data_IF_478441535406
#
_entry.id   IF_478441535406
#
_cell.length_a   1.000
_cell.length_b   1.000
_cell.length_c   1.000
_cell.angle_alpha   90.00
_cell.angle_beta   90.00
_cell.angle_gamma   90.00
#
_symmetry.space_group_name_H-M   'P 1'
#
loop_
_entity.id
_entity.type
_entity.pdbx_description
1 polymer ?
#
# COMPACT_ATOMS: atom_id res chain seq x y z
N UNK A 1 5.17 13.23 -7.29
CA UNK A 1 4.02 12.40 -7.82
C UNK A 1 3.94 12.75 -9.21
N UNK A 2 4.10 11.93 -10.01
CA UNK A 2 4.02 12.65 -11.82
C UNK A 2 2.86 12.67 -12.32
N UNK A 3 2.63 13.66 -12.63
CA UNK A 3 1.29 14.64 -12.89
C UNK A 3 1.23 13.05 -14.15
N UNK A 4 1.81 13.11 -15.22
CA UNK A 4 2.26 12.15 -15.96
C UNK A 4 1.17 10.36 -15.92
N UNK A 5 1.85 9.99 -14.96
CA UNK A 5 1.81 8.84 -14.62
C UNK A 5 -0.28 8.79 -14.54
N UNK A 6 -0.70 9.77 -13.24
CA UNK A 6 -2.14 9.95 -13.12
C UNK A 6 -2.74 10.03 -14.48
N UNK A 7 -2.39 10.96 -15.54
CA UNK A 7 -3.47 11.67 -16.53
C UNK A 7 -3.39 9.92 -17.47
N UNK A 8 -2.24 9.04 -17.22
CA UNK A 8 -2.24 7.72 -18.15
C UNK A 8 -3.31 6.55 -17.77
N UNK A 9 -3.08 6.96 -16.03
CA UNK A 9 -4.00 5.72 -15.92
C UNK A 9 -5.60 5.93 -15.50
N UNK A 10 -5.78 7.65 -15.92
CA UNK A 10 -6.89 7.69 -15.79
C UNK A 10 -7.82 7.36 -17.11
N UNK A 11 -6.95 8.15 -18.15
CA UNK A 11 -7.50 7.25 -19.24
C UNK A 11 -7.63 6.27 -19.71
N UNK A 12 -6.78 5.54 -19.31
CA UNK A 12 -6.97 4.17 -19.40
C UNK A 12 -8.15 3.09 -18.49
N UNK A 13 -8.53 4.02 -17.26
CA UNK A 13 -9.55 3.86 -16.64
C UNK A 13 -11.16 4.25 -17.20
N UNK A 14 -11.25 5.15 -18.37
CA UNK A 14 -11.90 5.75 -18.72
C UNK A 14 -12.32 4.64 -19.98
N UNK A 15 -11.49 4.10 -20.43
CA UNK A 15 -12.11 2.73 -21.24
C UNK A 15 -12.52 1.21 -20.75
N UNK A 16 -12.97 1.16 -19.71
CA UNK A 16 -13.27 0.68 -18.65
C UNK A 16 -14.69 0.12 -18.91
N UNK A 17 -15.36 -1.29 -19.46
CA UNK A 17 -16.32 -1.53 -19.64
C UNK A 17 -17.26 -1.40 -18.60
N UNK A 18 -18.77 -0.52 -18.44
CA UNK A 18 -19.27 -0.74 -17.49
C UNK A 18 -20.58 -1.94 -17.67
N UNK A 19 -20.28 -3.24 -17.19
CA UNK A 19 -21.58 -3.99 -17.24
C UNK A 19 -22.56 -3.81 -16.40
N UNK A 20 -22.49 -2.75 -15.36
CA UNK A 20 -24.06 -2.57 -14.11
C UNK A 20 -25.05 -2.42 -15.23
N UNK A 21 -25.72 -2.76 -14.30
CA UNK A 21 -27.68 -2.23 -14.94
C UNK A 21 -27.19 -0.96 -14.67
N UNK A 22 -28.51 -0.01 -15.59
CA UNK A 22 -28.83 1.11 -15.25
C UNK A 22 -29.87 0.86 -13.69
N UNK A 23 -29.28 2.26 -13.05
CA UNK A 23 -29.50 2.05 -11.49
C UNK A 23 -28.65 2.91 -10.85
N UNK A 24 -29.43 3.46 -9.48
CA UNK A 24 -28.55 3.58 -8.24
C UNK A 24 -27.49 3.50 -8.07
N UNK A 25 -26.94 2.37 -8.61
CA UNK A 25 -25.59 1.45 -9.01
C UNK A 25 -24.42 2.09 -9.06
N UNK A 26 -24.94 2.88 -10.77
CA UNK A 26 -23.98 3.69 -11.18
C UNK A 26 -23.47 5.43 -11.00
N UNK A 27 -24.58 5.72 -9.36
CA UNK A 27 -23.86 6.87 -9.11
C UNK A 27 -22.77 7.12 -9.06
N UNK A 28 -21.53 6.68 -9.24
CA UNK A 28 -20.08 6.52 -9.30
C UNK A 28 -20.41 5.52 -10.32
N UNK A 29 -18.65 6.62 -10.87
CA UNK A 29 -18.61 5.83 -12.73
C UNK A 29 -17.31 4.53 -12.16
N UNK A 30 -17.29 3.81 -13.04
CA UNK A 30 -15.98 2.71 -12.87
C UNK A 30 -14.51 3.19 -12.48
N UNK A 31 -14.48 4.17 -13.51
CA UNK A 31 -13.25 5.20 -13.49
C UNK A 31 -13.03 5.70 -12.12
N UNK A 32 -13.45 6.52 -11.39
CA UNK A 32 -13.56 6.96 -9.94
C UNK A 32 -13.55 6.07 -8.75
N UNK A 33 -13.83 4.75 -9.09
CA UNK A 33 -13.70 3.60 -8.01
C UNK A 33 -12.42 3.09 -8.42
N UNK A 34 -12.25 3.11 -9.52
CA UNK A 34 -10.89 1.81 -10.02
C UNK A 34 -9.44 3.28 -9.38
N UNK A 35 -9.94 4.41 -9.79
CA UNK A 35 -8.48 5.51 -9.49
C UNK A 35 -8.69 5.65 -7.79
N UNK A 36 -10.02 5.35 -7.10
CA UNK A 36 -9.98 5.20 -5.38
C UNK A 36 -8.88 4.16 -5.38
N UNK A 37 -9.14 3.08 -5.72
CA UNK A 37 -8.68 1.61 -5.33
C UNK A 37 -6.74 1.61 -5.80
N UNK A 38 -6.64 3.00 -6.53
CA UNK A 38 -5.15 2.89 -7.21
C UNK A 38 -4.55 3.95 -6.22
N UNK A 39 -5.24 4.94 -5.55
CA UNK A 39 -4.22 6.20 -4.80
C UNK A 39 -3.99 5.40 -3.65
N UNK A 40 -4.03 4.15 -2.90
CA UNK A 40 -3.57 3.96 -2.31
C UNK A 40 -1.55 3.38 -2.61
N UNK A 41 -1.36 3.18 -3.70
CA UNK A 41 -0.19 2.93 -4.59
C UNK A 41 0.41 4.08 -4.74
N UNK A 42 0.05 5.03 -4.28
CA UNK A 42 0.82 6.51 -4.70
C UNK A 42 0.85 7.35 -3.30
N UNK A 43 1.14 6.93 -2.34
CA UNK A 43 0.79 7.09 -0.76
C UNK A 43 2.91 7.55 -0.48
N UNK A 44 3.63 8.33 -0.02
CA UNK A 44 4.48 8.68 0.33
C UNK A 44 4.40 7.39 1.69
N UNK A 45 4.38 6.34 1.23
CA UNK A 45 4.55 5.42 2.47
C UNK A 45 5.50 4.04 1.64
N UNK A 46 6.22 3.16 1.73
CA UNK A 46 7.03 2.22 1.42
C UNK A 46 5.96 1.08 1.48
N UNK A 47 5.00 0.90 2.03
CA UNK A 47 4.01 0.33 1.91
C UNK A 47 2.74 0.32 2.38
N UNK A 48 1.68 -0.35 2.18
CA UNK A 48 0.02 0.06 2.48
C UNK A 48 -0.11 -0.19 4.01
N UNK A 49 0.66 -0.86 5.23
CA UNK A 49 0.78 -1.31 5.93
C UNK A 49 1.51 0.16 6.96
N UNK A 50 2.69 0.51 6.25
CA UNK A 50 3.21 1.82 6.76
C UNK A 50 2.15 2.85 6.80
N UNK A 51 1.38 3.00 6.05
CA UNK A 51 0.74 3.75 5.63
C UNK A 51 -0.63 3.92 6.51
N UNK A 52 -1.18 2.77 7.20
CA UNK A 52 -2.14 2.35 7.68
C UNK A 52 -1.40 2.57 9.01
N UNK A 53 -0.20 2.31 9.28
CA UNK A 53 0.50 2.70 10.65
C UNK A 53 0.43 4.26 11.02
N UNK A 54 0.95 5.16 9.92
CA UNK A 54 1.10 6.58 10.14
C UNK A 54 0.00 7.13 10.39
N UNK A 55 -1.44 7.05 9.30
CA UNK A 55 -2.56 7.57 9.90
C UNK A 55 -3.22 7.16 11.29
N UNK A 56 -3.09 5.66 11.87
CA UNK A 56 -3.23 5.45 12.93
C UNK A 56 -2.56 6.66 14.37
N UNK A 57 -1.49 6.68 13.89
CA UNK A 57 -0.59 8.16 14.90
C UNK A 57 -0.99 9.21 14.68
N UNK A 58 -1.71 9.49 12.99
CA UNK A 58 -1.58 11.22 12.93
C UNK A 58 -2.93 11.44 13.43
N UNK A 59 -4.36 10.21 13.19
CA UNK A 59 -5.55 10.78 12.85
C UNK A 59 -6.54 9.16 13.46
N UNK A 60 -5.58 8.73 14.40
CA UNK A 60 -6.37 7.52 14.94
C UNK A 60 -6.93 6.71 14.17
N UNK A 61 -6.45 6.30 12.71
CA UNK A 61 -7.93 5.94 11.89
C UNK A 61 -6.89 4.76 11.13
N UNK A 62 -7.03 3.56 11.29
CA UNK A 62 -6.60 2.13 10.51
C UNK A 62 -7.32 1.46 9.75
N UNK A 63 -7.75 1.46 9.11
CA UNK A 63 -8.59 1.00 8.05
C UNK A 63 -7.99 -0.52 7.90
N UNK A 64 -6.32 -0.97 7.56
CA UNK A 64 -6.31 -2.56 7.73
C UNK A 64 -7.32 -3.21 9.10
N UNK A 65 -6.65 -2.93 10.12
CA UNK A 65 -7.72 -3.17 11.33
C UNK A 65 -9.25 -3.20 12.07
N UNK A 66 -9.39 -1.74 11.03
CA UNK A 66 -10.93 -1.59 11.08
C UNK A 66 -12.20 -2.39 10.00
N UNK A 67 -11.77 -2.15 8.67
CA UNK A 67 -12.31 -2.77 7.98
C UNK A 67 -11.92 -3.87 7.75
N UNK A 68 -10.81 -3.86 7.31
CA UNK A 68 -10.08 -5.46 6.80
C UNK A 68 -9.75 -6.26 7.76
N UNK A 69 -9.74 -6.43 8.97
CA UNK A 69 -9.66 -7.08 10.56
C UNK A 69 -8.62 -7.47 10.48
N UNK A 70 -6.92 -7.24 9.79
CA UNK A 70 -6.05 -7.72 9.16
C UNK A 70 -5.22 -7.36 10.92
N UNK A 71 -5.28 -7.92 11.76
CA UNK A 71 -4.79 -8.33 13.04
C UNK A 71 -3.05 -8.32 12.75
N UNK A 72 -2.60 -8.17 13.86
CA UNK A 72 -0.76 -7.99 13.89
C UNK A 72 -0.02 -9.07 14.11
N UNK A 73 -0.52 -10.21 12.77
CA UNK A 73 0.14 -11.53 13.45
C UNK A 73 1.51 -11.24 11.73
N UNK A 74 1.06 -10.83 10.87
CA UNK A 74 2.64 -10.63 10.07
C UNK A 74 3.91 -9.77 10.53
N UNK A 75 3.51 -9.43 11.75
CA UNK A 75 5.09 -8.69 12.22
C UNK A 75 6.12 -10.34 12.20
N UNK A 76 6.87 -10.53 11.44
CA UNK A 76 7.78 -11.63 11.32
C UNK A 76 9.07 -10.60 11.99
N UNK A 77 9.32 -11.27 13.13
CA UNK A 77 9.98 -10.92 14.04
C UNK A 77 11.51 -10.58 13.36
N UNK A 78 12.57 -10.42 12.92
CA UNK A 78 13.47 -11.02 12.12
C UNK A 78 14.35 -11.71 14.04
N UNK A 79 14.00 -12.77 13.56
CA UNK A 79 14.85 -13.72 14.59
C UNK A 79 16.50 -13.26 14.56
N UNK A 80 16.87 -12.92 15.43
CA UNK A 80 18.04 -12.81 15.59
C UNK A 80 18.94 -13.59 14.90
N UNK A 81 19.73 -13.10 13.68
CA UNK A 81 21.03 -13.01 12.80
C UNK A 81 22.44 -12.84 13.81
N UNK A 82 22.27 -13.40 14.76
CA UNK A 82 23.88 -13.54 15.56
C UNK A 82 24.98 -14.29 14.12
N UNK A 83 25.38 -13.58 13.45
CA UNK A 83 26.71 -13.68 12.48
C UNK A 83 27.50 -14.43 13.89
N UNK A 84 28.21 -15.49 13.26
CA UNK A 84 29.09 -16.08 14.41
C UNK A 84 30.57 -15.26 13.79
N UNK A 85 31.18 -14.70 15.01
CA UNK A 85 32.59 -14.29 14.13
C UNK A 85 33.31 -15.34 14.57
N UNK A 86 33.66 -15.07 12.37
CA UNK A 86 34.49 -16.19 12.06
C UNK A 86 36.12 -15.29 11.69
N UNK A 87 36.63 -15.89 12.38
CA UNK A 87 38.65 -15.90 12.45
C UNK A 87 38.76 -14.87 11.46
N UNK A 88 40.20 -13.48 12.40
CA UNK A 88 40.82 -14.04 12.77
C UNK A 88 42.13 -14.22 11.50
N UNK A 89 43.22 -13.41 11.09
CA UNK A 89 44.48 -13.34 10.68
C UNK A 89 44.89 -12.00 10.36
N UNK A 90 45.40 -11.76 10.89
CA UNK A 90 46.82 -10.56 10.73
C UNK A 90 47.35 -10.47 11.66
N UNK A 91 49.06 -10.95 11.83
CA UNK A 91 49.97 -10.32 12.43
C UNK A 91 50.56 -9.17 10.86
N UNK A 92 51.22 -8.54 10.91
CA UNK A 92 52.54 -8.05 12.16
C UNK A 92 52.56 -6.49 12.56
N UNK A 93 53.52 -5.62 13.23
CA UNK A 93 54.99 -5.93 13.17
C UNK A 93 55.47 -5.24 14.87
#
# INVERSE_FOLDING_TARGET
MDLEIIDLIRRTFEDLPDSRKPGNNRKYRIEDAALSAFSVFFTQSPSFLDYQRRMEKLHNRNNAQSIFLISKFLQLKPKNQHIPSRTGFATPS
#
